data_IF_456787449294
#
_entry.id   IF_456787449294
#
_cell.length_a   1.000
_cell.length_b   1.000
_cell.length_c   1.000
_cell.angle_alpha   90.00
_cell.angle_beta   90.00
_cell.angle_gamma   90.00
#
_symmetry.space_group_name_H-M   'P 1'
#
loop_
_entity.id
_entity.type
_entity.pdbx_description
1 polymer ?
#
# COMPACT_ATOMS: atom_id res chain seq x y z
N UNK A 1 -12.54 7.82 -31.55
CA UNK A 1 -13.21 8.58 -30.82
C UNK A 1 -13.00 8.41 -29.03
N UNK A 2 -12.02 7.81 -28.22
CA UNK A 2 -11.99 7.50 -27.09
C UNK A 2 -12.34 8.82 -26.27
N UNK A 3 -13.74 8.73 -25.93
CA UNK A 3 -14.45 9.20 -25.15
C UNK A 3 -13.56 8.64 -23.04
N UNK A 4 -12.70 9.56 -23.24
CA UNK A 4 -12.00 8.84 -21.68
C UNK A 4 -12.42 9.81 -20.44
N UNK A 5 -13.35 9.95 -20.34
CA UNK A 5 -13.66 10.57 -18.84
C UNK A 5 -13.09 9.86 -17.87
N UNK A 6 -12.00 9.82 -17.52
CA UNK A 6 -10.70 9.43 -16.79
C UNK A 6 -10.11 8.30 -17.34
N UNK A 7 -8.89 8.40 -18.17
CA UNK A 7 -7.91 7.85 -17.57
C UNK A 7 -7.20 7.02 -16.61
N UNK A 8 -6.65 5.87 -16.79
CA UNK A 8 -6.35 5.40 -15.06
C UNK A 8 -5.10 6.28 -14.70
N UNK A 9 -3.96 7.05 -15.66
CA UNK A 9 -3.42 7.99 -15.03
C UNK A 9 -4.06 9.14 -14.30
N UNK A 10 -5.72 9.58 -15.02
CA UNK A 10 -6.22 10.65 -14.22
C UNK A 10 -6.74 10.53 -13.11
N UNK A 11 -7.16 9.39 -13.45
CA UNK A 11 -7.82 8.77 -11.85
C UNK A 11 -6.71 8.29 -10.88
N UNK A 12 -5.17 7.81 -11.39
CA UNK A 12 -4.39 7.72 -10.42
C UNK A 12 -4.12 9.33 -9.59
N UNK A 13 -3.53 10.29 -10.33
CA UNK A 13 -3.02 11.59 -10.06
C UNK A 13 -3.91 11.93 -9.38
N UNK A 14 -5.74 11.86 -9.79
CA UNK A 14 -6.30 12.59 -8.66
C UNK A 14 -6.43 12.20 -7.39
N UNK A 15 -6.22 11.01 -7.08
CA UNK A 15 -6.04 10.15 -5.86
C UNK A 15 -4.87 10.65 -4.95
N UNK A 16 -3.92 10.81 -5.84
CA UNK A 16 -2.61 10.90 -5.02
C UNK A 16 -2.53 12.42 -4.92
N UNK A 17 -3.82 13.83 -5.57
CA UNK A 17 -3.79 14.97 -5.53
C UNK A 17 -4.61 15.04 -4.29
N UNK A 18 -5.31 13.95 -3.74
CA UNK A 18 -6.59 14.41 -2.67
C UNK A 18 -5.47 13.69 -1.45
N UNK A 19 -4.52 12.83 -1.41
CA UNK A 19 -4.30 11.90 -0.35
C UNK A 19 -3.03 13.33 -0.14
N UNK A 20 -2.40 14.07 -0.77
CA UNK A 20 -1.73 14.76 -0.39
C UNK A 20 -2.32 16.32 0.42
N UNK A 21 -3.56 16.27 -0.38
CA UNK A 21 -4.06 17.67 0.46
C UNK A 21 -4.75 16.88 1.75
N UNK A 22 -4.49 15.76 2.27
CA UNK A 22 -5.10 15.15 3.80
C UNK A 22 -6.88 14.90 3.52
N UNK A 23 -7.72 14.87 2.21
CA UNK A 23 -8.46 14.16 1.73
C UNK A 23 -8.47 12.89 2.11
N UNK A 24 -8.52 12.35 2.71
CA UNK A 24 -8.07 10.64 3.12
C UNK A 24 -9.25 10.15 2.56
N UNK A 25 -9.95 10.53 2.41
CA UNK A 25 -11.81 9.82 2.02
C UNK A 25 -11.66 9.52 0.81
N UNK A 26 -11.68 10.76 0.48
CA UNK A 26 -12.45 11.31 -1.09
C UNK A 26 -10.90 10.46 -2.27
N UNK A 27 -9.93 10.62 -1.38
CA UNK A 27 -8.79 9.53 -2.04
C UNK A 27 -9.12 8.11 -2.67
N UNK A 28 -9.48 7.77 -0.93
CA UNK A 28 -9.83 6.50 -1.49
C UNK A 28 -11.12 5.59 -2.22
N UNK A 29 -11.73 6.47 -2.07
CA UNK A 29 -13.23 6.60 -3.45
C UNK A 29 -12.40 6.52 -4.47
N UNK A 30 -11.35 7.53 -4.81
CA UNK A 30 -10.66 7.82 -6.49
C UNK A 30 -10.01 6.48 -6.66
N UNK A 31 -9.18 5.82 -5.45
CA UNK A 31 -8.70 4.68 -5.86
C UNK A 31 -9.56 3.51 -5.92
N UNK A 32 -10.49 3.16 -5.31
CA UNK A 32 -11.40 2.13 -5.41
C UNK A 32 -12.01 2.09 -6.34
N UNK A 33 -12.43 3.77 -7.57
CA UNK A 33 -12.85 3.70 -8.63
C UNK A 33 -11.66 3.04 -9.39
N UNK A 34 -10.72 3.28 -9.17
CA UNK A 34 -9.85 2.71 -10.42
C UNK A 34 -9.59 1.55 -10.08
N UNK A 35 -9.15 0.55 -9.03
CA UNK A 35 -9.42 -0.74 -9.16
C UNK A 35 -10.98 -1.49 -9.05
N UNK A 36 -11.98 -0.57 -9.15
CA UNK A 36 -12.78 -1.43 -10.34
C UNK A 36 -12.98 -1.90 -11.80
N UNK A 37 -12.24 -0.14 -12.59
CA UNK A 37 -12.31 0.06 -13.99
C UNK A 37 -11.08 -0.56 -14.21
N UNK A 38 -9.87 -0.72 -13.80
CA UNK A 38 -8.67 -1.58 -13.79
C UNK A 38 -8.04 -2.23 -13.18
N UNK A 39 -8.59 -3.04 -12.71
CA UNK A 39 -8.42 -4.23 -11.63
C UNK A 39 -6.93 -4.95 -12.24
N UNK A 40 -6.70 -4.88 -13.66
CA UNK A 40 -5.23 -5.60 -13.91
C UNK A 40 -4.23 -4.61 -14.58
N UNK A 41 -4.48 -3.48 -14.48
CA UNK A 41 -3.47 -2.65 -15.32
C UNK A 41 -2.20 -2.35 -14.38
N UNK A 42 -1.29 -1.90 -14.88
CA UNK A 42 -0.09 -1.59 -13.78
C UNK A 42 0.49 -1.09 -12.71
N UNK A 43 -1.13 0.17 -12.72
CA UNK A 43 -1.46 1.17 -11.33
C UNK A 43 -2.29 0.61 -10.56
N UNK A 44 -2.90 -0.74 -10.59
CA UNK A 44 -3.67 -1.31 -9.81
C UNK A 44 -3.37 -1.86 -8.21
N UNK A 45 -1.94 -2.04 -8.90
CA UNK A 45 -1.01 -2.61 -7.33
C UNK A 45 -0.30 -1.18 -6.40
N UNK A 46 -0.49 -0.08 -6.88
CA UNK A 46 -0.25 1.09 -6.68
C UNK A 46 -1.68 1.46 -6.13
N UNK A 47 -2.40 1.71 -6.76
CA UNK A 47 -3.70 2.68 -6.64
C UNK A 47 -4.16 1.81 -5.04
N UNK A 48 -3.87 0.30 -5.04
CA UNK A 48 -4.27 -0.26 -3.65
C UNK A 48 -3.69 0.37 -2.00
N UNK A 49 -1.85 -0.17 -2.92
CA UNK A 49 -1.48 0.68 -2.18
C UNK A 49 -1.45 1.88 -1.20
N UNK A 50 -1.76 2.73 -2.20
CA UNK A 50 -2.01 4.27 -1.71
C UNK A 50 -3.55 4.56 -1.06
N UNK A 51 -4.39 3.51 -1.01
CA UNK A 51 -5.23 3.32 -0.28
C UNK A 51 -5.18 2.83 0.58
N UNK A 52 -4.13 1.86 1.02
CA UNK A 52 -3.40 1.60 2.25
C UNK A 52 -2.81 2.66 3.25
N UNK A 53 -2.23 3.54 2.69
CA UNK A 53 -1.44 4.59 2.89
C UNK A 53 -2.30 6.06 3.47
N UNK A 54 -3.53 6.38 3.00
CA UNK A 54 -4.61 6.89 3.52
C UNK A 54 -4.77 6.34 4.66
N UNK A 55 -5.20 5.00 5.46
CA UNK A 55 -5.77 4.78 6.47
C UNK A 55 -4.26 4.98 7.77
N UNK A 56 -3.15 4.60 7.11
CA UNK A 56 -2.02 4.59 7.34
C UNK A 56 -1.83 6.22 8.18
N UNK A 57 -1.80 7.23 7.21
CA UNK A 57 -1.89 8.32 7.67
C UNK A 57 -2.93 9.38 8.22
N UNK A 58 -3.63 8.41 8.30
CA UNK A 58 -5.11 8.90 9.23
C UNK A 58 -5.37 8.05 10.73
N UNK A 59 -4.11 6.93 10.79
CA UNK A 59 -3.43 6.54 11.70
C UNK A 59 -5.09 5.14 12.13
N UNK A 60 -5.30 4.91 10.87
CA UNK A 60 -6.25 3.54 11.22
C UNK A 60 -5.40 2.41 11.09
N UNK A 61 -4.47 2.36 11.50
CA UNK A 61 -3.54 0.98 11.08
C UNK A 61 -4.30 -0.11 10.84
N UNK A 62 -4.94 -0.64 11.65
CA UNK A 62 -6.11 -2.22 11.12
C UNK A 62 -6.35 -2.48 10.00
N UNK A 63 -6.71 -1.04 9.65
CA UNK A 63 -7.73 -0.56 8.41
C UNK A 63 -6.15 -0.85 7.28
N UNK A 64 -5.37 -0.03 7.22
CA UNK A 64 -3.93 -0.38 6.71
C UNK A 64 -3.30 -1.39 6.13
N UNK A 65 -3.65 -2.17 7.21
CA UNK A 65 -2.99 -3.53 7.54
C UNK A 65 -3.69 -4.59 6.02
N UNK A 66 -4.97 -4.12 6.45
CA UNK A 66 -5.58 -4.98 6.07
C UNK A 66 -5.96 -4.52 4.30
N UNK A 67 -5.65 -3.27 3.47
CA UNK A 67 -5.48 -2.62 2.58
C UNK A 67 -4.08 -3.36 2.16
N UNK A 68 -2.79 -3.51 2.67
CA UNK A 68 -1.73 -3.94 2.30
C UNK A 68 -1.47 -4.85 2.40
N UNK A 69 -1.92 -5.79 2.62
CA UNK A 69 -2.35 -7.69 2.49
C UNK A 69 -3.17 -7.58 1.52
N UNK A 70 -4.03 -6.71 1.16
CA UNK A 70 -4.40 -6.76 -0.08
C UNK A 70 -3.75 -7.03 -0.88
N UNK A 71 -2.80 -5.66 -1.39
CA UNK A 71 -1.82 -6.04 -2.16
C UNK A 71 -0.84 -7.03 -2.28
N UNK A 72 -0.91 -7.99 -1.00
CA UNK A 72 0.36 -8.57 -1.24
C UNK A 72 -0.98 -10.34 -1.96
N UNK A 73 -1.91 -10.02 -1.45
CA UNK A 73 -2.83 -11.32 -2.11
C UNK A 73 -3.17 -10.79 -3.89
N UNK A 74 -3.65 -10.03 -4.02
CA UNK A 74 -4.10 -9.18 -5.36
C UNK A 74 -3.07 -9.45 -6.28
N UNK A 75 -1.71 -8.85 -5.81
CA UNK A 75 -0.72 -8.44 -6.93
C UNK A 75 0.45 -8.70 -6.71
N UNK A 76 0.90 -9.99 -5.96
CA UNK A 76 2.07 -10.53 -5.45
C UNK A 76 3.07 -11.15 -6.28
N UNK A 77 3.48 -10.07 -7.31
CA UNK A 77 4.58 -10.45 -7.86
C UNK A 77 4.89 -8.64 -8.62
N UNK A 78 4.03 -7.90 -8.03
CA UNK A 78 3.70 -6.28 -8.87
C UNK A 78 4.31 -5.14 -7.98
N UNK A 79 5.19 -4.63 -8.62
CA UNK A 79 6.23 -3.96 -7.81
C UNK A 79 6.21 -2.74 -6.74
N UNK A 80 4.57 -2.86 -6.28
CA UNK A 80 4.15 -2.44 -4.74
C UNK A 80 4.12 -3.68 -3.71
N UNK A 81 4.17 -4.54 -4.10
CA UNK A 81 3.92 -5.55 -3.07
C UNK A 81 5.07 -5.75 -1.88
N UNK A 82 6.27 -5.33 -2.09
CA UNK A 82 6.91 -5.34 -1.23
C UNK A 82 7.32 -4.34 -0.16
N UNK A 83 6.86 -3.33 -0.91
CA UNK A 83 6.30 -1.94 -0.02
C UNK A 83 5.45 -2.40 0.92
N UNK A 84 4.22 -2.50 0.34
CA UNK A 84 2.65 -3.10 1.40
C UNK A 84 2.98 -3.80 1.81
N UNK A 85 3.92 -4.93 2.13
CA UNK A 85 4.72 -5.60 2.93
C UNK A 85 5.12 -5.13 4.05
N UNK A 86 6.29 -4.56 3.22
CA UNK A 86 6.86 -3.32 4.30
C UNK A 86 5.84 -2.45 5.97
N UNK A 87 4.60 -2.37 5.29
CA UNK A 87 3.94 -0.51 5.71
C UNK A 87 3.04 -1.84 6.68
N UNK A 88 2.93 -2.93 6.20
CA UNK A 88 1.96 -3.75 6.95
C UNK A 88 2.68 -4.17 8.40
N UNK A 89 3.89 -4.34 8.26
CA UNK A 89 4.87 -4.69 9.52
C UNK A 89 4.90 -3.08 10.19
N UNK A 90 5.09 -2.03 9.91
CA UNK A 90 4.85 -0.60 10.16
C UNK A 90 3.31 -0.39 10.85
N UNK A 91 2.80 -0.89 10.29
CA UNK A 91 1.01 -0.25 10.96
C UNK A 91 0.97 -1.52 12.25
N UNK A 92 1.66 -2.55 12.02
CA UNK A 92 1.79 -3.51 13.62
C UNK A 92 2.91 -3.03 14.47
N UNK A 93 3.68 -1.98 14.52
CA UNK A 93 4.39 -1.24 15.55
C UNK A 93 3.49 -0.01 16.00
N UNK A 94 3.19 0.32 15.08
CA UNK A 94 2.24 1.61 15.04
C UNK A 94 0.87 1.24 16.54
N UNK A 95 0.50 -0.05 15.95
CA UNK A 95 -0.25 -1.00 17.16
C UNK A 95 0.09 -1.43 18.35
N UNK A 96 1.35 -1.51 18.59
CA UNK A 96 2.54 -2.02 20.06
C UNK A 96 1.78 -3.19 19.80
N UNK A 97 2.28 -3.76 18.32
CA UNK A 97 2.43 -5.58 18.22
C UNK A 97 3.62 -6.03 17.54
N UNK A 98 4.77 -5.52 18.22
CA UNK A 98 6.05 -5.95 17.91
C UNK A 98 6.38 -7.22 17.16
N UNK A 99 5.99 -8.43 18.15
CA UNK A 99 5.81 -9.71 17.40
C UNK A 99 5.02 -9.89 16.15
N UNK A 100 4.20 -9.19 15.84
CA UNK A 100 3.76 -9.14 14.59
C UNK A 100 4.44 -8.49 13.47
N UNK A 101 4.73 -7.22 13.78
CA UNK A 101 5.83 -6.30 12.93
C UNK A 101 6.91 -7.12 12.65
N UNK A 102 7.62 -8.22 13.53
CA UNK A 102 8.50 -9.08 13.38
C UNK A 102 8.54 -9.85 12.31
N UNK A 103 7.36 -10.75 12.51
CA UNK A 103 7.07 -11.77 11.71
C UNK A 103 6.70 -11.18 10.07
N UNK A 104 5.74 -10.14 9.84
CA UNK A 104 5.79 -9.57 8.71
C UNK A 104 7.38 -9.04 8.10
N UNK A 105 8.19 -8.00 9.06
CA UNK A 105 8.93 -7.90 8.40
C UNK A 105 10.23 -8.89 7.66
N UNK A 106 10.71 -9.60 8.53
CA UNK A 106 11.31 -10.84 8.53
C UNK A 106 10.62 -12.10 6.95
N UNK A 107 9.32 -11.86 6.47
CA UNK A 107 8.64 -12.27 5.34
C UNK A 107 8.78 -11.23 3.86
N UNK A 108 9.13 -9.95 4.77
CA UNK A 108 9.72 -8.77 3.15
C UNK A 108 11.40 -9.20 2.94
N UNK A 109 11.91 -10.10 4.07
CA UNK A 109 13.23 -9.80 3.67
C UNK A 109 13.68 -10.99 2.95
N UNK A 110 12.91 -12.20 3.55
CA UNK A 110 12.50 -13.48 2.88
C UNK A 110 11.80 -13.82 1.09
N UNK A 111 10.92 -12.80 1.01
CA UNK A 111 10.44 -13.05 0.10
C UNK A 111 11.21 -11.92 -1.09
N UNK A 112 11.48 -10.82 -0.81
CA UNK A 112 12.09 -9.79 -1.50
C UNK A 112 13.53 -9.45 -1.34
N UNK A 113 14.88 -10.21 -0.86
CA UNK A 113 15.91 -10.11 -0.51
C UNK A 113 16.82 -8.38 -1.28
N UNK A 114 16.46 -8.24 -2.33
CA UNK A 114 17.03 -7.42 -3.42
C UNK A 114 15.83 -6.44 -3.34
N UNK A 115 15.08 -6.14 -2.34
CA UNK A 115 13.76 -4.79 -2.56
C UNK A 115 14.88 -4.00 -1.60
N UNK A 116 14.57 -2.31 -1.97
CA UNK A 116 14.56 -1.42 -0.50
C UNK A 116 13.62 -1.62 0.40
N UNK A 117 12.40 -2.31 0.22
CA UNK A 117 11.61 -2.73 1.24
C UNK A 117 12.23 -3.57 2.15
N UNK A 118 13.37 -4.60 1.58
CA UNK A 118 13.66 -5.77 2.57
C UNK A 118 15.02 -4.88 3.57
N UNK A 119 15.80 -3.87 2.46
CA UNK A 119 16.97 -3.30 3.74
C UNK A 119 16.35 -2.64 4.66
N UNK A 120 14.88 -1.97 4.75
CA UNK A 120 14.50 -1.16 5.71
C UNK A 120 13.62 -2.03 5.99
N UNK A 121 13.44 -3.34 6.09
CA UNK A 121 12.78 -4.47 7.08
C UNK A 121 14.36 -4.94 7.76
N UNK A 122 14.88 -5.00 7.22
CA UNK A 122 16.16 -5.51 8.22
C UNK A 122 16.46 -4.39 9.46
N UNK A 123 16.38 -2.88 8.58
CA UNK A 123 16.84 -2.23 9.65
C UNK A 123 15.79 -2.08 10.61
N UNK A 124 14.56 -1.76 10.67
CA UNK A 124 13.57 -1.67 11.45
C UNK A 124 13.69 -2.90 12.49
N UNK A 125 14.08 -4.23 11.92
CA UNK A 125 13.97 -5.04 12.75
C UNK A 125 15.04 -5.07 14.13
N UNK A 126 16.32 -4.40 13.59
CA UNK A 126 17.46 -4.41 14.59
C UNK A 126 16.99 -3.18 15.51
N UNK A 127 16.07 -2.11 15.36
CA UNK A 127 15.69 -1.77 16.15
C UNK A 127 14.60 -1.83 17.35
N UNK A 128 13.67 -3.21 17.46
CA UNK A 128 13.12 -3.63 17.89
C UNK A 128 13.74 -4.52 18.86
#
# INVERSE_FOLDING_TARGET
AEDLAGSVEELYQKGLDANFAGEYEKSREIFDALLEKFPKHSLADNALYWSGETYFSSKEYQKAIKKFTEVVKRYPKENKTPDALLKAGYSFIELNKPDNAKKILEKVISLYPNSEAAAKAQEKLGEL
#
